data_IF_741770983275
#
_entry.id   IF_741770983275
#
_cell.length_a   1.000
_cell.length_b   1.000
_cell.length_c   1.000
_cell.angle_alpha   90.00
_cell.angle_beta   90.00
_cell.angle_gamma   90.00
#
_symmetry.space_group_name_H-M   'P 1'
#
loop_
_entity.id
_entity.type
_entity.pdbx_description
1 polymer ?
#
# COMPACT_ATOMS: atom_id res chain seq x y z
N UNK A 1 77.07 -27.80 24.20
CA UNK A 1 78.14 -26.84 23.59
C UNK A 1 78.19 -25.73 24.83
N UNK A 2 77.50 -25.43 25.44
CA UNK A 2 77.64 -23.55 25.98
C UNK A 2 78.63 -23.69 27.60
N UNK A 3 77.89 -25.27 28.01
CA UNK A 3 79.00 -25.09 29.58
C UNK A 3 80.27 -25.79 29.36
N UNK A 4 81.00 -26.62 27.41
CA UNK A 4 81.76 -26.96 27.23
C UNK A 4 82.63 -25.79 27.04
N UNK A 5 82.22 -24.97 26.24
CA UNK A 5 82.89 -23.60 26.04
C UNK A 5 83.12 -22.68 27.00
N UNK A 6 81.92 -22.37 28.13
CA UNK A 6 82.38 -21.98 29.03
C UNK A 6 83.34 -22.39 30.45
N UNK A 7 83.51 -23.21 29.98
CA UNK A 7 84.82 -23.96 30.72
C UNK A 7 85.77 -23.56 30.74
N UNK A 8 86.02 -24.15 28.98
CA UNK A 8 87.15 -23.66 28.09
C UNK A 8 87.64 -22.25 28.59
N UNK A 9 86.82 -21.40 28.33
CA UNK A 9 87.26 -19.87 28.43
C UNK A 9 87.53 -19.28 29.75
N UNK A 10 86.75 -20.29 30.75
CA UNK A 10 87.47 -20.01 32.20
C UNK A 10 88.62 -20.34 32.90
N UNK A 11 89.37 -21.72 31.99
CA UNK A 11 89.92 -22.22 32.18
C UNK A 11 91.26 -21.53 31.32
N UNK A 12 90.80 -20.45 29.68
CA UNK A 12 91.97 -19.77 29.08
C UNK A 12 92.32 -18.24 29.81
N UNK A 13 91.11 -17.76 30.71
CA UNK A 13 90.80 -16.63 32.00
C UNK A 13 92.06 -16.95 32.82
N UNK A 14 91.72 -18.47 33.60
CA UNK A 14 92.63 -18.66 34.48
C UNK A 14 94.14 -18.62 34.19
N UNK A 15 94.47 -19.68 33.46
CA UNK A 15 95.43 -19.21 32.80
C UNK A 15 96.43 -17.98 32.52
N UNK A 16 95.45 -17.25 31.78
CA UNK A 16 95.97 -16.04 31.82
C UNK A 16 96.58 -14.65 32.92
N UNK A 17 95.30 -15.21 33.29
CA UNK A 17 95.80 -14.61 34.84
C UNK A 17 97.00 -14.90 36.00
N UNK A 18 96.84 -16.43 35.52
CA UNK A 18 98.41 -16.75 36.39
C UNK A 18 99.57 -16.24 35.82
N UNK A 19 99.34 -16.13 34.06
CA UNK A 19 100.66 -15.73 33.44
C UNK A 19 100.81 -14.47 33.82
N UNK A 20 100.03 -13.40 33.69
CA UNK A 20 100.25 -12.48 34.06
C UNK A 20 100.82 -11.67 35.75
N UNK A 21 99.81 -12.94 37.23
CA UNK A 21 100.36 -12.69 37.74
C UNK A 21 102.03 -13.27 37.73
N UNK A 22 102.38 -14.36 37.58
CA UNK A 22 103.94 -14.87 37.26
C UNK A 22 104.62 -13.98 36.86
N UNK A 23 104.34 -12.67 35.93
CA UNK A 23 104.98 -12.03 34.91
C UNK A 23 105.27 -10.48 36.17
N UNK A 24 104.89 -10.70 37.08
CA UNK A 24 104.87 -9.06 37.90
C UNK A 24 106.26 -8.89 37.88
N UNK A 25 107.29 -9.73 38.39
CA UNK A 25 108.16 -9.53 39.04
C UNK A 25 109.68 -8.65 38.32
N UNK A 26 109.00 -9.35 36.40
CA UNK A 26 110.09 -9.28 35.63
C UNK A 26 109.31 -7.71 34.72
N UNK A 27 108.47 -7.23 34.78
CA UNK A 27 108.07 -6.14 33.85
C UNK A 27 107.52 -5.41 34.60
N UNK A 28 107.57 -3.85 34.01
CA UNK A 28 107.32 -2.42 34.38
C UNK A 28 105.52 -2.84 34.69
N UNK A 29 105.08 -2.27 35.52
CA UNK A 29 103.94 -2.29 36.26
C UNK A 29 102.79 -1.69 35.06
N UNK A 30 103.42 -0.73 33.93
CA UNK A 30 102.44 0.20 32.85
C UNK A 30 102.30 -0.74 31.75
N UNK A 31 103.18 -1.52 31.68
CA UNK A 31 103.12 -2.96 30.33
C UNK A 31 102.50 -3.98 30.73
N UNK A 32 102.38 -4.06 32.09
CA UNK A 32 101.23 -5.18 33.00
C UNK A 32 99.86 -4.60 32.64
N UNK A 33 99.13 -3.54 33.18
CA UNK A 33 98.35 -3.00 32.45
C UNK A 33 97.84 -2.73 31.31
N UNK A 34 99.05 -2.25 30.34
CA UNK A 34 98.56 -2.89 28.45
C UNK A 34 98.09 -4.26 28.98
N UNK A 35 99.06 -4.95 28.80
CA UNK A 35 98.87 -6.41 28.61
C UNK A 35 97.51 -6.93 29.00
N UNK A 36 97.32 -6.60 30.18
CA UNK A 36 96.37 -6.73 30.92
C UNK A 36 94.62 -6.11 30.10
N UNK A 37 94.67 -5.04 29.71
CA UNK A 37 93.86 -4.60 28.78
C UNK A 37 93.73 -4.64 27.65
N UNK A 38 94.36 -5.48 26.74
CA UNK A 38 94.87 -6.05 25.36
C UNK A 38 94.29 -7.18 25.68
N UNK A 39 94.33 -8.01 26.74
CA UNK A 39 93.41 -9.58 26.99
C UNK A 39 92.24 -9.28 27.23
N UNK A 40 91.81 -8.24 28.38
CA UNK A 40 90.38 -7.71 28.20
C UNK A 40 89.45 -7.70 27.10
N UNK A 41 90.35 -6.92 26.23
CA UNK A 41 89.68 -6.47 24.79
C UNK A 41 89.64 -7.56 24.05
N UNK A 42 90.24 -8.20 24.32
CA UNK A 42 90.32 -9.44 23.44
C UNK A 42 89.13 -10.79 23.86
N UNK A 43 89.09 -10.49 24.86
CA UNK A 43 87.92 -11.16 25.49
C UNK A 43 86.63 -10.79 25.13
N UNK A 44 86.85 -9.68 25.60
CA UNK A 44 85.03 -8.63 25.10
C UNK A 44 84.87 -9.07 23.93
N UNK A 45 86.12 -9.13 22.68
CA UNK A 45 85.80 -8.76 21.15
C UNK A 45 85.49 -10.73 20.87
N UNK A 46 85.90 -11.19 21.66
CA UNK A 46 85.17 -12.41 21.44
C UNK A 46 83.63 -12.80 22.22
N UNK A 47 83.76 -12.26 23.03
CA UNK A 47 82.18 -12.57 23.71
C UNK A 47 81.58 -11.59 23.07
N UNK A 48 81.94 -10.62 22.37
CA UNK A 48 80.82 -10.00 21.07
C UNK A 48 80.57 -10.77 19.77
N UNK A 49 81.70 -11.49 19.19
CA UNK A 49 81.95 -12.20 18.24
C UNK A 49 80.83 -13.42 18.35
N UNK A 50 80.78 -13.89 20.30
CA UNK A 50 80.13 -14.93 19.95
C UNK A 50 78.41 -14.72 20.15
N UNK A 51 78.01 -13.73 20.98
CA UNK A 51 76.47 -13.55 20.96
C UNK A 51 76.17 -13.00 19.47
N UNK A 52 77.00 -12.63 18.97
CA UNK A 52 77.05 -12.07 17.36
C UNK A 52 76.28 -13.22 16.36
N UNK A 53 77.51 -14.10 16.33
CA UNK A 53 77.21 -15.73 15.88
C UNK A 53 75.61 -16.51 16.57
N UNK A 54 75.63 -16.21 17.97
CA UNK A 54 74.27 -16.39 19.02
C UNK A 54 73.00 -16.49 18.62
N UNK A 55 72.91 -14.50 18.38
CA UNK A 55 72.42 -14.14 17.57
C UNK A 55 72.01 -14.27 15.91
N UNK A 56 72.80 -14.51 15.34
CA UNK A 56 72.50 -14.59 13.97
C UNK A 56 72.58 -15.94 13.51
N UNK A 57 72.37 -17.14 14.13
CA UNK A 57 72.04 -18.51 14.38
C UNK A 57 70.82 -18.62 14.61
N UNK A 58 70.48 -18.29 15.58
CA UNK A 58 69.20 -17.62 15.94
C UNK A 58 68.24 -17.34 14.85
N UNK A 59 68.44 -16.36 14.20
CA UNK A 59 67.69 -15.55 13.59
C UNK A 59 67.28 -16.52 12.23
N UNK A 60 68.64 -17.17 11.69
CA UNK A 60 68.94 -17.98 10.63
C UNK A 60 67.87 -19.15 11.11
N UNK A 61 67.97 -19.68 12.22
CA UNK A 61 67.09 -21.02 12.81
C UNK A 61 65.20 -20.62 12.19
N UNK A 62 65.32 -19.20 12.68
CA UNK A 62 63.91 -18.27 12.87
C UNK A 62 63.28 -18.11 11.69
N UNK A 63 64.41 -18.04 10.50
CA UNK A 63 63.80 -17.76 9.17
C UNK A 63 62.93 -18.34 8.25
N UNK A 64 63.15 -19.97 8.30
CA UNK A 64 62.22 -20.87 7.71
C UNK A 64 60.70 -20.66 8.15
N UNK A 65 60.60 -20.35 10.08
CA UNK A 65 59.54 -21.07 10.19
C UNK A 65 58.94 -19.03 10.26
N UNK A 66 59.55 -18.12 9.75
CA UNK A 66 58.92 -16.79 9.31
C UNK A 66 58.35 -16.55 8.25
N UNK A 67 59.62 -17.20 7.55
CA UNK A 67 59.08 -17.36 5.72
C UNK A 67 57.67 -18.27 6.03
N UNK A 68 57.51 -19.41 6.72
CA UNK A 68 56.23 -20.07 6.46
C UNK A 68 54.94 -19.22 6.80
N UNK A 69 55.54 -18.38 8.12
CA UNK A 69 54.27 -17.97 8.94
C UNK A 69 53.78 -16.84 7.78
N UNK A 70 54.77 -15.97 7.07
CA UNK A 70 54.16 -15.29 6.08
C UNK A 70 53.68 -15.61 5.19
N UNK A 71 54.04 -16.76 4.67
CA UNK A 71 53.34 -17.24 3.30
C UNK A 71 52.16 -17.51 3.68
N UNK A 72 51.90 -18.54 5.03
CA UNK A 72 50.34 -18.72 5.53
C UNK A 72 49.68 -17.44 5.73
N UNK A 73 49.91 -16.41 6.36
CA UNK A 73 49.64 -15.08 6.61
C UNK A 73 49.07 -14.20 5.08
N UNK A 74 50.08 -14.31 3.95
CA UNK A 74 49.37 -14.18 2.66
C UNK A 74 48.49 -14.72 2.23
N UNK A 75 49.06 -15.91 2.44
CA UNK A 75 47.96 -17.31 1.90
C UNK A 75 46.20 -16.87 2.53
N UNK A 76 45.97 -16.41 3.67
CA UNK A 76 44.74 -16.15 4.86
C UNK A 76 44.48 -14.56 4.17
N UNK A 77 45.46 -13.76 3.39
CA UNK A 77 45.09 -12.71 3.38
C UNK A 77 44.45 -12.69 1.99
N UNK A 78 44.84 -13.75 1.30
CA UNK A 78 44.44 -13.82 -0.26
C UNK A 78 43.45 -14.69 -0.03
N UNK A 79 43.48 -15.24 0.33
CA UNK A 79 41.80 -16.63 0.65
C UNK A 79 41.02 -15.33 0.99
N UNK A 80 40.87 -14.23 1.94
CA UNK A 80 39.94 -13.62 2.51
C UNK A 80 39.60 -12.23 1.35
N UNK A 81 40.90 -11.70 0.90
CA UNK A 81 40.27 -10.71 -0.14
C UNK A 81 39.61 -11.46 -1.24
N UNK A 82 40.12 -12.64 -2.22
CA UNK A 82 39.97 -13.19 -3.61
C UNK A 82 38.54 -14.23 -3.40
N UNK A 83 38.35 -14.76 -2.47
CA UNK A 83 37.68 -15.87 -1.86
C UNK A 83 38.36 -17.33 -2.38
N UNK A 84 38.55 -18.28 -1.60
CA UNK A 84 39.34 -19.23 -1.41
C UNK A 84 38.06 -20.60 -2.28
N UNK A 85 38.96 -20.67 -3.55
CA UNK A 85 38.72 -21.75 -4.75
C UNK A 85 38.78 -23.18 -4.82
N UNK A 86 39.86 -23.28 -3.63
CA UNK A 86 40.79 -24.49 -3.45
C UNK A 86 39.84 -25.59 -2.09
N UNK A 87 39.75 -26.80 -2.03
CA UNK A 87 38.97 -27.58 -1.25
C UNK A 87 40.32 -27.70 -0.24
N UNK A 88 41.18 -27.09 0.09
CA UNK A 88 42.47 -27.42 1.19
C UNK A 88 41.88 -27.77 2.26
N UNK A 89 42.16 -28.96 2.57
CA UNK A 89 41.61 -29.61 3.79
C UNK A 89 42.49 -28.58 5.14
N UNK A 90 43.00 -27.67 5.40
CA UNK A 90 44.48 -27.36 6.00
C UNK A 90 43.29 -26.46 6.37
N UNK A 91 42.78 -25.33 5.88
CA UNK A 91 42.02 -24.23 6.11
C UNK A 91 40.29 -24.63 6.25
N UNK A 92 40.13 -25.72 6.32
CA UNK A 92 38.87 -25.99 7.05
C UNK A 92 39.11 -26.80 8.13
N UNK A 93 40.22 -27.48 8.46
CA UNK A 93 40.53 -28.00 9.30
C UNK A 93 40.52 -27.12 11.16
N UNK A 94 41.02 -26.09 10.82
CA UNK A 94 41.05 -24.86 11.47
C UNK A 94 39.60 -24.34 12.37
N UNK A 95 39.04 -24.56 11.27
CA UNK A 95 37.39 -23.85 11.59
C UNK A 95 36.36 -23.99 12.12
N UNK A 96 36.38 -25.76 12.07
CA UNK A 96 35.38 -26.84 12.26
C UNK A 96 35.97 -27.39 13.38
N UNK A 97 37.14 -27.13 14.12
CA UNK A 97 37.36 -27.78 15.56
C UNK A 97 37.61 -26.84 16.91
N UNK A 98 37.26 -25.70 16.29
CA UNK A 98 37.56 -24.00 17.59
C UNK A 98 36.83 -22.96 17.78
N UNK A 99 35.74 -22.99 16.43
CA UNK A 99 34.90 -21.83 16.66
C UNK A 99 33.61 -22.02 16.93
N UNK A 100 33.26 -23.28 16.19
CA UNK A 100 31.88 -23.55 15.95
C UNK A 100 31.43 -24.71 16.84
N UNK A 101 31.41 -25.21 17.99
CA UNK A 101 31.01 -26.71 18.26
C UNK A 101 29.88 -27.20 18.17
N UNK A 102 30.08 -27.93 16.75
CA UNK A 102 28.67 -28.59 16.15
C UNK A 102 28.07 -27.92 14.98
N UNK A 103 28.51 -28.69 13.43
CA UNK A 103 27.87 -28.21 12.97
C UNK A 103 27.72 -26.76 12.09
N UNK A 104 28.06 -26.78 11.26
CA UNK A 104 28.42 -25.10 10.43
C UNK A 104 27.02 -25.03 9.69
N UNK A 105 26.80 -23.93 9.97
CA UNK A 105 25.39 -22.99 9.57
C UNK A 105 25.25 -22.90 8.24
N UNK A 106 25.47 -23.53 7.44
CA UNK A 106 25.65 -23.53 5.72
C UNK A 106 25.52 -24.83 5.14
N UNK A 107 25.12 -24.99 4.26
CA UNK A 107 24.81 -25.84 3.74
C UNK A 107 26.52 -25.88 2.65
N UNK A 108 27.48 -25.78 2.83
CA UNK A 108 28.70 -25.66 2.35
C UNK A 108 29.16 -26.64 1.65
N UNK A 109 28.37 -27.50 0.94
CA UNK A 109 28.38 -28.79 0.46
C UNK A 109 28.45 -28.73 -0.92
N UNK A 110 27.29 -27.35 -0.96
CA UNK A 110 26.49 -27.14 -1.97
C UNK A 110 27.44 -26.18 -3.23
N UNK A 111 28.87 -25.48 -2.53
CA UNK A 111 29.22 -24.33 -3.43
C UNK A 111 30.94 -24.25 -3.09
N UNK A 112 31.28 -24.74 -1.62
CA UNK A 112 32.78 -25.20 -1.38
C UNK A 112 33.96 -23.90 -1.44
N UNK A 113 33.11 -22.36 -1.22
CA UNK A 113 33.83 -21.32 -1.51
C UNK A 113 33.42 -20.29 -0.54
N UNK A 114 34.21 -19.85 0.40
CA UNK A 114 34.51 -18.90 1.33
C UNK A 114 33.59 -17.41 0.43
N UNK A 115 32.53 -16.89 0.31
CA UNK A 115 32.62 -15.49 -0.23
C UNK A 115 33.66 -14.48 0.19
N UNK A 116 34.32 -13.78 -0.66
CA UNK A 116 35.16 -13.12 -0.87
C UNK A 116 34.25 -11.48 0.45
N UNK A 117 35.58 -10.40 0.31
CA UNK A 117 34.80 -9.48 0.84
C UNK A 117 34.54 -8.76 -0.90
N UNK A 118 35.28 -8.99 -1.37
CA UNK A 118 34.75 -8.40 -2.57
C UNK A 118 32.86 -9.03 -3.01
N UNK A 119 32.69 -10.28 -2.73
CA UNK A 119 31.76 -10.54 -2.97
C UNK A 119 30.60 -10.28 -2.17
N UNK A 120 30.89 -9.97 -0.71
CA UNK A 120 30.26 -9.13 0.62
C UNK A 120 30.04 -7.81 0.17
N UNK A 121 30.85 -7.04 -0.53
CA UNK A 121 30.60 -5.84 -1.22
C UNK A 121 29.66 -5.74 -2.34
N UNK A 122 29.68 -6.67 -3.10
CA UNK A 122 28.86 -7.23 -4.10
C UNK A 122 27.49 -7.35 -3.82
N UNK A 123 27.63 -8.44 -2.87
CA UNK A 123 26.07 -8.33 -2.45
C UNK A 123 25.54 -7.48 -1.53
N UNK A 124 26.18 -6.38 -0.66
CA UNK A 124 25.58 -5.53 -0.51
C UNK A 124 25.18 -4.14 -1.35
N UNK A 125 26.11 -3.60 -2.41
CA UNK A 125 25.84 -3.07 -3.31
C UNK A 125 24.01 -3.65 -3.86
N UNK A 126 24.16 -5.03 -4.53
CA UNK A 126 22.90 -5.81 -4.99
C UNK A 126 21.87 -5.54 -4.35
N UNK A 127 21.49 -5.83 -2.40
CA UNK A 127 20.99 -5.52 -1.87
C UNK A 127 20.50 -3.65 -1.60
N UNK A 128 21.83 -3.22 -1.62
CA UNK A 128 21.32 -1.60 -1.72
C UNK A 128 20.55 -0.98 -3.17
N UNK A 129 21.22 -2.11 -4.36
CA UNK A 129 20.35 -1.83 -5.49
C UNK A 129 18.94 -2.25 -5.03
N UNK A 130 18.69 -3.21 -4.87
CA UNK A 130 17.34 -3.93 -4.35
C UNK A 130 16.59 -3.18 -3.46
N UNK A 131 17.27 -2.34 -2.35
CA UNK A 131 16.22 -1.22 -2.01
C UNK A 131 15.69 -0.15 -2.11
N UNK A 132 16.52 0.04 -3.85
CA UNK A 132 16.52 1.40 -4.39
C UNK A 132 16.58 2.73 -3.72
N UNK A 133 16.90 3.38 -4.44
CA UNK A 133 17.42 4.69 -4.38
C UNK A 133 15.79 5.33 -3.74
N UNK A 134 16.06 6.38 -2.46
CA UNK A 134 15.21 7.24 -1.57
C UNK A 134 15.51 8.68 -1.39
N UNK A 135 14.67 9.37 -2.05
CA UNK A 135 14.66 10.97 -1.75
C UNK A 135 13.95 11.48 -1.08
N UNK A 136 14.39 11.99 0.33
CA UNK A 136 13.77 12.08 1.59
C UNK A 136 13.89 13.57 1.39
N UNK A 137 12.24 14.55 2.00
CA UNK A 137 12.34 15.91 2.10
C UNK A 137 12.09 16.77 0.55
N UNK A 138 11.14 15.81 -0.39
CA UNK A 138 11.53 16.45 -1.44
C UNK A 138 10.23 17.41 -1.38
N UNK A 139 10.07 18.51 -2.06
CA UNK A 139 9.10 19.35 -2.10
C UNK A 139 8.33 19.68 -3.52
N UNK A 140 7.08 19.29 -3.79
CA UNK A 140 6.31 19.73 -4.58
C UNK A 140 6.01 21.26 -4.67
N UNK A 141 6.21 21.42 -5.98
CA UNK A 141 5.59 23.17 -6.67
C UNK A 141 4.65 23.03 -7.12
N UNK A 142 4.07 23.88 -7.83
CA UNK A 142 2.44 23.98 -8.58
C UNK A 142 1.84 23.04 -9.36
N UNK A 143 0.98 22.00 -9.22
CA UNK A 143 0.12 21.54 -9.91
C UNK A 143 -0.21 21.93 -11.24
N UNK A 144 0.35 21.41 -12.56
CA UNK A 144 0.11 22.28 -13.99
C UNK A 144 -1.57 20.97 -13.98
N UNK A 145 -2.43 21.88 -14.13
CA UNK A 145 -3.74 20.61 -14.53
C UNK A 145 -3.98 20.34 -15.95
N UNK A 146 -3.33 21.22 -17.16
CA UNK A 146 -2.93 21.04 -18.22
C UNK A 146 -2.35 19.81 -18.96
N UNK A 147 -1.41 19.36 -17.91
CA UNK A 147 -0.64 18.67 -18.17
C UNK A 147 -0.16 17.21 -17.40
N UNK A 148 -0.91 17.45 -16.42
CA UNK A 148 -1.02 16.96 -15.05
C UNK A 148 0.55 16.52 -14.17
N UNK A 149 1.33 17.69 -14.54
CA UNK A 149 2.34 17.45 -14.43
C UNK A 149 2.63 18.58 -13.23
N UNK A 150 3.97 17.82 -12.02
CA UNK A 150 3.86 18.72 -11.05
C UNK A 150 5.76 18.99 -11.35
N UNK A 151 6.16 19.97 -10.76
CA UNK A 151 7.94 20.14 -10.46
C UNK A 151 8.03 19.62 -9.16
N UNK A 152 8.94 18.86 -8.68
CA UNK A 152 9.49 18.45 -7.41
C UNK A 152 11.09 18.82 -7.45
N UNK A 153 10.96 19.55 -6.38
CA UNK A 153 12.58 19.89 -5.77
C UNK A 153 13.04 19.13 -4.68
N UNK A 154 14.25 18.42 -5.31
CA UNK A 154 14.78 17.70 -3.54
C UNK A 154 15.84 18.20 -3.97
N UNK A 155 16.10 18.32 -2.31
CA UNK A 155 17.52 19.34 -1.76
C UNK A 155 18.76 18.17 -2.39
N UNK A 156 19.77 17.89 -3.05
CA UNK A 156 20.69 17.85 -3.59
C UNK A 156 21.04 16.61 -1.87
N UNK A 157 21.24 15.72 -2.07
CA UNK A 157 22.03 14.75 -1.40
C UNK A 157 23.40 14.96 -0.82
N UNK A 158 23.41 15.32 -0.41
CA UNK A 158 25.27 15.23 0.43
C UNK A 158 25.61 14.07 0.34
N UNK A 159 25.60 13.31 -0.77
CA UNK A 159 26.57 11.89 -0.12
C UNK A 159 27.44 12.64 0.52
N UNK A 160 28.45 12.31 1.98
CA UNK A 160 29.23 12.02 2.27
C UNK A 160 30.24 11.55 1.41
N UNK A 161 31.42 12.57 1.10
CA UNK A 161 32.36 11.75 0.58
C UNK A 161 33.06 10.73 0.47
N UNK A 162 33.11 9.86 -0.94
CA UNK A 162 33.96 8.60 -0.55
C UNK A 162 35.04 8.86 0.25
N UNK A 163 34.85 7.78 1.35
CA UNK A 163 35.97 7.47 2.18
C UNK A 163 36.99 6.84 1.20
N UNK A 164 38.05 7.32 0.41
CA UNK A 164 38.58 6.77 -0.54
C UNK A 164 39.32 6.11 0.65
N UNK A 165 39.81 4.57 0.51
CA UNK A 165 40.28 3.51 1.62
C UNK A 165 42.11 4.27 1.80
N UNK A 166 42.17 4.58 0.24
CA UNK A 166 43.78 4.54 0.17
C UNK A 166 44.59 5.52 0.42
N UNK A 167 43.46 6.50 0.61
CA UNK A 167 44.31 7.85 1.53
C UNK A 167 44.57 7.70 3.22
N UNK A 168 43.54 6.47 3.90
CA UNK A 168 43.77 6.36 5.16
C UNK A 168 45.66 5.80 6.05
N UNK A 169 46.04 5.68 4.72
CA UNK A 169 47.29 5.29 5.39
C UNK A 169 48.29 6.17 5.07
N UNK A 170 48.38 7.62 4.70
CA UNK A 170 49.01 8.37 4.33
C UNK A 170 49.61 9.10 5.86
N UNK A 171 50.80 8.93 6.22
CA UNK A 171 51.66 9.47 7.64
C UNK A 171 51.28 10.98 8.11
N UNK A 172 50.88 11.22 8.81
CA UNK A 172 50.54 12.66 9.13
C UNK A 172 51.34 13.31 8.87
N UNK A 173 51.03 14.69 8.47
CA UNK A 173 52.16 15.66 7.98
C UNK A 173 52.15 16.73 9.20
N UNK A 174 54.03 16.54 9.39
CA UNK A 174 54.24 17.47 10.26
C UNK A 174 53.92 18.86 10.17
N UNK A 175 52.60 19.97 9.97
CA UNK A 175 52.76 20.74 10.07
C UNK A 175 51.40 21.58 9.77
N UNK A 176 50.88 22.11 11.09
CA UNK A 176 49.39 22.31 11.12
C UNK A 176 49.19 23.67 10.82
N UNK A 177 50.17 24.36 9.75
CA UNK A 177 49.65 25.53 9.22
C UNK A 177 49.62 25.60 7.29
N UNK A 178 49.18 25.13 6.63
CA UNK A 178 48.98 24.94 5.70
C UNK A 178 48.14 23.65 4.89
N UNK A 179 46.83 23.54 5.07
CA UNK A 179 45.84 22.60 4.46
C UNK A 179 45.00 23.86 3.37
N UNK A 180 45.42 23.23 2.17
CA UNK A 180 44.21 23.97 1.56
C UNK A 180 42.98 23.43 1.58
N UNK A 181 42.10 24.57 1.37
CA UNK A 181 40.42 24.09 1.82
C UNK A 181 40.33 23.26 0.56
N UNK A 182 39.59 22.47 0.74
CA UNK A 182 39.33 21.11 -0.13
C UNK A 182 38.15 22.04 -1.16
N UNK A 183 38.34 22.10 -1.83
CA UNK A 183 37.49 23.08 -2.96
C UNK A 183 35.88 22.04 -2.62
N UNK A 184 34.61 22.77 -2.83
CA UNK A 184 33.16 22.27 -2.22
C UNK A 184 32.87 21.33 -3.66
N UNK A 185 33.10 20.23 -2.97
CA UNK A 185 32.79 18.84 -4.15
C UNK A 185 31.46 19.46 -4.76
N UNK A 186 31.24 19.71 -6.64
CA UNK A 186 30.24 19.67 -7.59
C UNK A 186 29.01 19.08 -6.91
N UNK A 187 28.11 19.60 -7.27
CA UNK A 187 26.79 18.68 -7.31
C UNK A 187 26.60 17.80 -7.89
N UNK A 188 26.82 16.46 -7.57
CA UNK A 188 25.98 15.42 -8.48
C UNK A 188 24.66 15.44 -8.43
N UNK A 189 24.27 15.78 -9.40
CA UNK A 189 22.81 15.48 -9.57
C UNK A 189 21.50 14.49 -8.81
N UNK A 190 20.72 14.81 -8.63
CA UNK A 190 19.70 13.61 -7.71
C UNK A 190 19.58 12.02 -8.09
N UNK A 191 20.07 11.83 -9.47
CA UNK A 191 20.76 10.75 -10.05
C UNK A 191 18.70 9.79 -11.05
N UNK A 192 17.87 10.70 -10.38
CA UNK A 192 16.69 10.29 -11.18
C UNK A 192 16.57 10.37 -12.41
N UNK A 193 16.50 9.56 -13.40
CA UNK A 193 16.23 9.34 -15.26
C UNK A 193 15.15 9.87 -15.63
N UNK A 194 14.76 10.83 -16.60
CA UNK A 194 13.16 10.43 -17.41
C UNK A 194 12.88 9.18 -17.65
N UNK A 195 11.51 9.11 -17.55
CA UNK A 195 10.84 7.74 -18.06
C UNK A 195 10.93 6.72 -16.36
N UNK A 196 11.87 7.25 -15.31
CA UNK A 196 11.84 6.12 -14.31
C UNK A 196 10.37 6.35 -13.38
N UNK A 197 10.11 5.58 -12.75
CA UNK A 197 8.81 5.23 -12.49
C UNK A 197 9.38 5.09 -10.85
N UNK A 198 8.67 6.00 -10.23
CA UNK A 198 8.34 6.33 -9.04
C UNK A 198 7.57 6.77 -8.05
N UNK A 199 7.73 5.89 -6.77
CA UNK A 199 6.24 5.82 -5.27
C UNK A 199 6.97 7.03 -4.67
N UNK A 200 5.73 7.83 -4.47
CA UNK A 200 5.63 9.14 -3.87
C UNK A 200 4.56 8.78 -2.67
N UNK A 201 5.32 8.85 -1.52
CA UNK A 201 4.79 8.93 -0.14
C UNK A 201 4.70 10.74 0.24
N UNK A 202 3.72 11.02 0.80
CA UNK A 202 3.51 12.05 2.27
C UNK A 202 4.64 11.65 3.25
N UNK A 203 5.04 12.75 4.07
CA UNK A 203 6.03 12.55 5.41
C UNK A 203 5.27 13.55 6.45
N UNK A 204 4.73 12.04 7.59
CA UNK A 204 4.24 13.13 8.65
C UNK A 204 3.52 12.18 9.15
N UNK A 205 2.65 12.04 10.45
CA UNK A 205 1.82 11.18 11.37
C UNK A 205 0.67 10.89 9.96
N UNK A 206 0.52 9.45 10.25
CA UNK A 206 -0.82 9.00 9.41
C UNK A 206 -1.53 9.47 10.22
N UNK A 207 -2.61 9.82 9.90
CA UNK A 207 -4.32 10.00 10.87
C UNK A 207 -5.52 8.93 10.35
N UNK A 208 -5.20 8.10 11.27
CA UNK A 208 -6.58 6.64 10.97
C UNK A 208 -7.99 7.27 11.54
N UNK A 209 -8.22 8.25 11.68
CA UNK A 209 -9.71 9.03 12.22
C UNK A 209 -10.37 9.35 10.70
N UNK A 210 -9.43 9.82 10.22
CA UNK A 210 -8.82 10.81 8.81
C UNK A 210 -8.36 10.88 7.63
N UNK A 211 -8.44 9.54 7.24
CA UNK A 211 -6.86 9.16 6.16
C UNK A 211 -6.45 10.19 5.11
N UNK A 212 -7.63 10.80 4.38
CA UNK A 212 -7.15 11.54 3.55
C UNK A 212 -6.88 12.68 3.73
N UNK A 213 -6.26 13.28 5.15
CA UNK A 213 -5.88 14.57 6.09
C UNK A 213 -4.42 13.69 6.63
N UNK A 214 -4.61 12.28 6.38
CA UNK A 214 -2.62 12.34 6.98
C UNK A 214 -1.37 11.48 5.59
N UNK A 215 -0.24 11.51 6.71
CA UNK A 215 0.54 11.25 5.72
C UNK A 215 0.20 10.10 5.46
N UNK A 216 0.15 9.42 4.12
CA UNK A 216 0.38 7.84 3.52
C UNK A 216 0.81 8.29 1.73
N UNK A 217 0.83 7.02 1.48
CA UNK A 217 1.07 6.63 -0.44
C UNK A 217 0.39 7.90 -0.76
N UNK A 218 0.80 8.35 -2.02
CA UNK A 218 0.28 9.60 -2.70
C UNK A 218 0.31 8.81 -4.09
N UNK A 219 0.86 7.89 -4.42
CA UNK A 219 0.35 7.28 -6.04
C UNK A 219 1.88 6.86 -6.94
N UNK A 220 1.81 6.78 -8.13
CA UNK A 220 2.94 6.29 -8.56
C UNK A 220 3.35 7.07 -9.73
N UNK A 221 4.14 7.89 -9.82
CA UNK A 221 4.32 8.85 -11.01
C UNK A 221 5.84 8.44 -11.75
N UNK A 222 5.47 8.78 -12.82
CA UNK A 222 6.77 8.81 -14.26
C UNK A 222 7.50 10.00 -14.10
N UNK A 223 8.69 10.02 -14.10
CA UNK A 223 9.71 11.39 -14.17
C UNK A 223 9.47 11.68 -16.02
N UNK A 224 9.21 12.43 -15.84
CA UNK A 224 9.11 13.45 -17.08
C UNK A 224 10.50 13.87 -18.11
N UNK A 225 10.48 14.42 -16.72
CA UNK A 225 12.20 15.52 -16.90
C UNK A 225 12.72 15.59 -15.45
N UNK A 226 14.09 15.97 -15.86
CA UNK A 226 15.14 16.02 -14.42
C UNK A 226 16.52 16.73 -15.01
N UNK A 227 16.52 17.48 -13.61
CA UNK A 227 17.20 18.27 -13.63
C UNK A 227 18.37 17.70 -12.11
N UNK A 228 19.29 19.30 -12.33
CA UNK A 228 19.79 18.74 -10.95
C UNK A 228 19.64 18.87 -9.60
N UNK A 229 18.59 19.59 -9.57
CA UNK A 229 17.81 19.98 -8.37
C UNK A 229 16.55 19.89 -8.29
N UNK A 230 15.74 19.27 -9.34
CA UNK A 230 14.58 18.77 -9.10
C UNK A 230 14.11 17.90 -10.50
N UNK A 231 12.80 17.54 -10.01
CA UNK A 231 12.14 16.34 -11.31
C UNK A 231 10.34 16.92 -11.97
N UNK A 232 10.24 16.94 -13.02
CA UNK A 232 9.06 16.86 -13.27
C UNK A 232 8.37 15.14 -13.35
N UNK A 233 7.14 15.07 -11.94
CA UNK A 233 6.51 13.83 -12.30
C UNK A 233 5.45 14.32 -13.00
N UNK A 234 4.67 13.07 -13.47
CA UNK A 234 3.53 12.76 -14.19
C UNK A 234 2.57 11.42 -13.63
N UNK A 235 1.46 11.68 -13.18
CA UNK A 235 0.87 10.45 -12.21
C UNK A 235 1.08 9.12 -13.36
N UNK A 236 1.25 8.20 -13.00
CA UNK A 236 0.95 6.81 -14.19
C UNK A 236 -0.58 6.79 -14.44
N UNK A 237 -1.54 6.75 -13.10
CA UNK A 237 -2.75 6.76 -13.31
C UNK A 237 -3.06 7.78 -13.54
N UNK A 238 -4.72 7.67 -13.90
CA UNK A 238 -5.53 8.61 -14.53
C UNK A 238 -5.98 8.85 -12.89
N UNK A 239 -6.20 10.55 -12.92
CA UNK A 239 -6.64 11.21 -11.86
C UNK A 239 -7.68 10.98 -11.70
N UNK A 240 -8.25 11.08 -10.66
CA UNK A 240 -9.52 10.59 -10.36
C UNK A 240 -9.75 12.08 -9.80
N UNK A 241 -11.13 12.70 -9.42
CA UNK A 241 -11.82 14.04 -8.44
C UNK A 241 -11.58 13.75 -7.30
N UNK A 242 -11.05 12.72 -6.66
CA UNK A 242 -10.53 12.22 -5.49
C UNK A 242 -8.90 12.01 -5.40
N UNK A 243 -8.59 11.91 -5.86
CA UNK A 243 -7.21 11.20 -6.33
C UNK A 243 -6.27 12.62 -6.62
N UNK A 244 -7.22 13.51 -7.71
CA UNK A 244 -6.66 14.56 -7.93
C UNK A 244 -6.94 16.14 -6.89
N UNK A 245 -7.60 15.84 -6.04
CA UNK A 245 -8.19 16.83 -4.60
C UNK A 245 -7.30 16.70 -3.13
N UNK A 246 -6.76 15.65 -3.72
CA UNK A 246 -5.80 14.60 -2.69
C UNK A 246 -4.57 15.30 -3.03
N UNK A 247 -3.87 15.04 -4.27
CA UNK A 247 -2.75 15.50 -5.02
C UNK A 247 -2.52 17.01 -4.51
N UNK A 248 -3.83 18.14 -4.65
CA UNK A 248 -3.58 19.55 -4.64
C UNK A 248 -3.67 19.38 -3.37
N UNK A 249 -4.03 18.99 -2.33
CA UNK A 249 -3.84 18.81 -1.06
C UNK A 249 -2.73 18.93 -0.33
N UNK A 250 -2.25 17.98 -1.02
CA UNK A 250 -1.02 17.55 -0.63
C UNK A 250 0.40 18.64 -0.62
N UNK A 251 0.18 19.30 -1.71
CA UNK A 251 1.20 20.06 -2.38
C UNK A 251 0.85 21.51 -1.57
N UNK A 252 -0.75 21.77 -1.68
CA UNK A 252 -0.68 23.11 -0.66
C UNK A 252 -0.29 23.38 0.11
N UNK A 253 -0.51 21.54 1.33
CA UNK A 253 -0.07 20.88 2.55
C UNK A 253 1.87 21.58 2.73
N UNK A 254 2.37 21.40 1.47
CA UNK A 254 3.77 21.06 1.41
C UNK A 254 4.20 22.48 1.00
N UNK A 255 3.60 22.99 0.29
CA UNK A 255 4.08 24.46 0.15
C UNK A 255 3.94 25.39 1.44
N UNK A 256 3.08 25.10 2.38
CA UNK A 256 3.00 25.90 3.21
C UNK A 256 3.73 25.63 4.44
N UNK A 257 5.16 24.78 3.49
CA UNK A 257 5.85 23.70 4.60
C UNK A 257 5.79 22.86 5.88
N UNK A 258 4.26 22.46 5.61
CA UNK A 258 3.59 21.92 6.71
C UNK A 258 4.36 20.12 6.56
N UNK A 259 4.64 19.30 5.95
CA UNK A 259 4.85 18.60 5.03
C UNK A 259 5.59 18.20 3.71
N UNK A 260 6.55 17.15 3.96
CA UNK A 260 7.34 17.03 2.43
C UNK A 260 6.94 15.55 2.17
N UNK A 261 7.74 15.09 0.86
CA UNK A 261 7.20 14.15 0.39
C UNK A 261 8.82 13.05 0.48
N UNK A 262 8.61 12.18 0.40
CA UNK A 262 9.92 11.09 -0.03
C UNK A 262 9.33 10.14 -1.48
N UNK A 263 10.43 10.34 -1.80
CA UNK A 263 10.22 9.30 -3.36
C UNK A 263 10.89 8.24 -3.25
N UNK A 264 10.47 7.05 -3.70
CA UNK A 264 10.89 5.88 -3.52
C UNK A 264 11.39 5.26 -5.19
N UNK A 265 12.34 4.81 -5.84
CA UNK A 265 12.47 4.25 -6.83
C UNK A 265 12.00 2.79 -7.02
N UNK A 266 11.77 2.03 -5.90
CA UNK A 266 11.32 0.66 -5.44
C UNK A 266 10.62 1.21 -4.28
N UNK A 267 9.59 0.22 -4.46
CA UNK A 267 8.65 0.06 -3.01
C UNK A 267 9.46 -0.76 -1.87
N UNK A 268 9.49 -0.30 -0.91
CA UNK A 268 10.37 -0.79 0.50
C UNK A 268 9.79 -2.72 0.30
N UNK A 269 10.28 -3.49 0.03
CA UNK A 269 10.23 -4.96 0.31
C UNK A 269 9.45 -5.28 1.57
N UNK A 270 8.56 -5.95 2.12
CA UNK A 270 7.84 -6.71 3.22
C UNK A 270 9.18 -7.50 3.54
N UNK A 271 9.52 -7.30 4.67
CA UNK A 271 10.32 -8.68 5.60
C UNK A 271 10.70 -8.88 6.34
N UNK A 272 10.09 -10.40 6.98
CA UNK A 272 10.30 -10.35 8.46
C UNK A 272 11.56 -10.22 9.15
N UNK A 273 12.60 -9.89 8.77
CA UNK A 273 13.65 -9.61 9.49
C UNK A 273 13.59 -7.63 9.75
N UNK A 274 12.21 -7.01 9.37
CA UNK A 274 13.23 -5.65 9.26
C UNK A 274 12.44 -5.05 10.40
N UNK A 275 11.34 -5.97 11.33
CA UNK A 275 11.53 -5.28 12.80
C UNK A 275 11.87 -6.56 13.35
N UNK A 276 12.13 -7.79 13.31
CA UNK A 276 12.73 -8.85 14.24
C UNK A 276 13.87 -8.47 15.24
N UNK A 277 14.58 -7.69 15.30
CA UNK A 277 15.70 -7.08 16.17
C UNK A 277 14.74 -5.93 16.50
N UNK A 278 13.65 -5.71 16.88
CA UNK A 278 12.85 -5.19 18.13
C UNK A 278 12.10 -5.86 18.90
N UNK A 279 11.84 -5.49 20.13
CA UNK A 279 11.33 -5.79 21.45
C UNK A 279 10.12 -5.00 21.08
N UNK A 280 9.14 -5.83 21.76
CA UNK A 280 7.78 -6.06 21.97
C UNK A 280 7.02 -4.78 21.79
N UNK A 281 7.52 -3.79 22.35
CA UNK A 281 7.24 -2.13 23.32
C UNK A 281 7.42 -1.44 22.19
N UNK A 282 8.82 -1.29 21.19
CA UNK A 282 9.03 -1.03 20.12
C UNK A 282 8.10 -1.64 18.84
N UNK A 283 7.94 -2.33 18.82
CA UNK A 283 7.06 -2.70 17.88
C UNK A 283 5.54 -2.83 18.05
N UNK A 284 5.00 -2.20 19.27
CA UNK A 284 3.70 -1.70 18.98
C UNK A 284 3.38 0.04 19.41
N UNK A 285 5.01 0.22 19.28
CA UNK A 285 5.05 1.72 19.31
C UNK A 285 5.36 2.26 18.34
N UNK A 286 5.47 1.45 17.07
CA UNK A 286 5.77 2.07 15.48
C UNK A 286 4.81 1.22 14.64
N UNK A 287 4.38 -0.22 14.65
CA UNK A 287 3.58 -0.71 14.01
C UNK A 287 1.84 -0.28 14.65
N UNK A 288 1.01 -0.58 13.35
CA UNK A 288 -0.09 0.00 13.71
C UNK A 288 -0.97 -1.60 14.46
N UNK A 289 -1.93 -1.53 15.58
CA UNK A 289 -2.32 -2.44 16.18
C UNK A 289 -3.12 -3.42 15.34
N UNK A 290 -3.50 -3.15 14.69
CA UNK A 290 -3.79 -4.71 13.40
C UNK A 290 -3.02 -5.37 12.65
N UNK A 291 -1.78 -4.76 12.70
CA UNK A 291 -0.67 -5.43 12.04
C UNK A 291 0.25 -6.10 13.22
N UNK A 292 0.54 -5.15 14.17
CA UNK A 292 1.77 -5.46 15.35
C UNK A 292 1.11 -6.82 15.69
N UNK A 293 0.46 -7.61 16.20
CA UNK A 293 0.40 -8.78 16.16
C UNK A 293 1.04 -9.98 15.35
N UNK A 294 0.79 -10.19 14.13
CA UNK A 294 1.64 -10.73 13.32
C UNK A 294 2.96 -10.55 13.93
N UNK A 295 3.50 -9.43 13.50
CA UNK A 295 5.14 -9.62 13.69
C UNK A 295 5.53 -10.34 15.39
N UNK A 296 4.64 -10.05 16.27
CA UNK A 296 4.92 -10.68 17.23
C UNK A 296 4.91 -11.96 17.17
N UNK A 297 4.02 -12.57 16.85
CA UNK A 297 3.53 -14.14 16.53
C UNK A 297 4.54 -14.68 15.63
N UNK A 298 5.37 -13.75 14.53
CA UNK A 298 6.00 -14.47 13.63
C UNK A 298 7.42 -15.22 14.37
N UNK A 299 7.30 -16.56 13.50
CA UNK A 299 8.32 -18.15 13.85
C UNK A 299 7.67 -18.33 15.42
N UNK A 300 7.24 -17.91 15.98
CA UNK A 300 6.32 -18.20 17.36
C UNK A 300 5.06 -19.48 16.89
N UNK A 301 5.36 -20.72 17.57
CA UNK A 301 4.58 -22.50 16.97
C UNK A 301 2.51 -21.80 16.73
N UNK A 302 2.27 -22.02 15.36
CA UNK A 302 1.16 -22.06 15.14
C UNK A 302 0.13 -22.91 15.60
N UNK A 303 -0.95 -22.04 15.89
CA UNK A 303 -2.31 -22.59 16.37
C UNK A 303 -3.34 -23.07 15.95
N UNK A 304 -4.35 -23.90 16.34
CA UNK A 304 -5.31 -24.20 15.35
C UNK A 304 -6.62 -23.64 14.88
N UNK A 305 -6.45 -22.52 15.28
CA UNK A 305 -7.16 -21.40 14.29
C UNK A 305 -6.29 -20.56 13.43
N UNK A 306 -5.20 -20.61 13.22
CA UNK A 306 -4.55 -19.99 12.15
C UNK A 306 -4.49 -20.76 10.62
N UNK A 307 -4.92 -20.04 9.79
CA UNK A 307 -5.30 -19.92 8.48
C UNK A 307 -4.03 -21.03 7.58
N UNK A 308 -3.81 -21.81 6.93
CA UNK A 308 -3.15 -22.45 5.78
C UNK A 308 -1.96 -21.35 5.23
N UNK A 309 -2.18 -20.25 5.03
CA UNK A 309 -1.05 -19.25 4.76
C UNK A 309 -0.76 -18.56 6.10
N UNK A 310 -0.75 -18.46 6.98
CA UNK A 310 -0.10 -18.10 8.13
C UNK A 310 0.40 -19.31 8.90
N UNK A 311 0.79 -20.67 8.24
CA UNK A 311 0.95 -21.54 8.73
C UNK A 311 2.74 -22.06 7.86
N UNK A 312 3.88 -22.08 8.39
CA UNK A 312 4.94 -22.57 7.62
C UNK A 312 5.17 -24.32 8.37
N UNK A 313 5.06 -24.90 7.81
CA UNK A 313 5.87 -26.42 7.97
C UNK A 313 7.53 -25.82 8.30
N UNK A 314 8.16 -26.70 9.47
CA UNK A 314 9.01 -26.68 9.44
C UNK A 314 10.33 -28.40 9.96
N UNK A 315 11.14 -28.74 9.05
CA UNK A 315 11.66 -29.56 9.45
C UNK A 315 12.57 -30.15 10.90
N UNK A 316 13.26 -31.17 11.25
CA UNK A 316 13.70 -31.29 12.78
C UNK A 316 15.15 -30.31 12.34
N UNK A 317 15.41 -30.02 11.07
CA UNK A 317 16.83 -29.08 10.97
C UNK A 317 16.46 -27.65 11.19
N UNK A 318 15.70 -27.45 10.99
CA UNK A 318 14.34 -25.91 11.03
C UNK A 318 14.82 -25.34 9.86
N UNK A 319 14.45 -26.00 8.62
CA UNK A 319 14.44 -25.53 7.46
C UNK A 319 12.68 -25.78 7.01
N UNK A 320 12.69 -24.97 6.22
CA UNK A 320 11.49 -24.31 5.84
C UNK A 320 10.69 -25.29 4.54
N UNK A 321 9.43 -26.23 5.16
CA UNK A 321 9.14 -27.22 4.07
C UNK A 321 7.89 -26.51 3.04
N UNK A 322 7.91 -26.30 1.77
CA UNK A 322 7.25 -26.12 1.01
C UNK A 322 5.53 -26.47 1.49
N UNK A 323 4.49 -26.39 1.21
CA UNK A 323 3.02 -26.22 1.72
C UNK A 323 2.88 -28.10 0.68
N UNK A 324 3.29 -28.07 -0.34
CA UNK A 324 2.86 -29.26 -1.05
C UNK A 324 3.59 -30.55 -0.27
N UNK A 325 4.63 -30.11 0.19
CA UNK A 325 5.60 -31.00 0.53
C UNK A 325 5.27 -31.77 1.81
N UNK A 326 4.71 -30.37 2.03
CA UNK A 326 4.20 -30.96 3.85
C UNK A 326 2.75 -31.41 3.87
N UNK A 327 2.32 -31.70 2.47
CA UNK A 327 1.52 -32.26 3.11
C UNK A 327 1.03 -33.58 2.49
N UNK A 328 2.32 -33.28 1.18
CA UNK A 328 2.35 -35.02 0.50
C UNK A 328 3.40 -35.86 1.76
N UNK A 329 4.10 -35.17 2.50
CA UNK A 329 4.49 -36.27 3.64
C UNK A 329 4.76 -35.17 4.98
N UNK A 330 3.45 -35.62 5.94
CA UNK A 330 3.49 -34.96 6.92
C UNK A 330 4.39 -35.39 8.13
N UNK A 331 5.01 -36.41 7.52
CA UNK A 331 6.32 -37.38 9.05
C UNK A 331 7.42 -36.43 8.57
N UNK A 332 7.68 -35.33 7.33
CA UNK A 332 8.96 -34.63 7.34
C UNK A 332 8.80 -33.50 8.78
N UNK A 333 7.55 -33.49 8.69
CA UNK A 333 6.80 -32.23 9.48
C UNK A 333 7.01 -31.91 10.93
N UNK A 334 8.22 -31.80 11.58
CA UNK A 334 8.89 -31.30 12.99
C UNK A 334 7.78 -30.69 13.61
N UNK A 335 7.42 -29.16 13.04
CA UNK A 335 6.94 -28.32 14.14
C UNK A 335 6.00 -27.26 13.14
N UNK A 336 5.00 -26.50 12.89
CA UNK A 336 4.30 -25.93 12.66
C UNK A 336 4.31 -24.23 13.47
N UNK A 337 4.82 -23.42 12.67
CA UNK A 337 5.31 -21.92 12.98
C UNK A 337 4.16 -21.26 12.72
N UNK A 338 3.94 -19.74 12.97
CA UNK A 338 3.04 -18.60 12.35
C UNK A 338 4.47 -17.94 11.91
N UNK A 339 3.90 -18.40 10.21
CA UNK A 339 4.34 -17.60 9.37
C UNK A 339 3.59 -15.98 8.69
N UNK A 340 3.87 -15.00 8.61
CA UNK A 340 3.45 -13.92 8.54
C UNK A 340 3.46 -13.71 6.69
N UNK A 341 2.34 -13.55 5.70
CA UNK A 341 2.36 -13.27 4.48
C UNK A 341 3.33 -12.01 4.56
N UNK A 342 4.36 -11.90 3.11
CA UNK A 342 4.88 -11.08 2.97
C UNK A 342 4.23 -10.42 1.83
N UNK A 343 4.05 -9.29 2.47
CA UNK A 343 3.07 -8.39 1.60
C UNK A 343 3.66 -7.29 0.34
N UNK A 344 3.87 -7.68 -1.17
CA UNK A 344 3.78 -7.18 -2.17
C UNK A 344 3.08 -5.57 -2.06
N UNK A 345 3.74 -4.31 -1.92
CA UNK A 345 3.03 -3.07 -1.67
C UNK A 345 2.48 -3.08 -2.93
N UNK A 346 3.90 -3.28 -3.90
CA UNK A 346 3.19 -2.62 -5.69
C UNK A 346 2.10 -3.34 -6.04
N UNK A 347 2.38 -4.45 -5.60
CA UNK A 347 0.65 -5.10 -6.30
C UNK A 347 -0.54 -4.87 -5.70
N UNK A 348 -0.49 -4.89 -4.39
CA UNK A 348 -1.43 -4.25 -3.33
C UNK A 348 -1.49 -3.17 -3.33
N UNK A 349 -1.27 -2.28 -3.17
CA UNK A 349 -1.48 -0.75 -3.85
C UNK A 349 -2.25 -0.30 -5.00
N UNK A 350 -2.12 -0.85 -5.84
CA UNK A 350 -2.28 -0.75 -7.59
C UNK A 350 -3.59 -1.46 -7.44
N UNK A 351 -3.80 -2.48 -6.41
CA UNK A 351 -4.98 -3.22 -6.73
C UNK A 351 -6.01 -2.55 -6.28
N UNK A 352 -5.89 -2.25 -4.46
CA UNK A 352 -6.70 -1.41 -3.69
C UNK A 352 -7.23 -0.29 -4.52
N UNK A 353 -6.30 0.39 -5.35
CA UNK A 353 -6.30 1.74 -5.97
C UNK A 353 -7.71 1.53 -6.99
N UNK A 354 -7.57 0.36 -7.58
CA UNK A 354 -7.89 -0.40 -8.69
C UNK A 354 -9.85 -0.82 -8.35
N UNK A 355 -9.44 -1.43 -6.78
CA UNK A 355 -10.82 -1.33 -6.56
C UNK A 355 -11.68 -0.21 -6.49
N UNK A 356 -10.99 0.82 -5.61
CA UNK A 356 -11.44 2.04 -5.51
C UNK A 356 -11.94 2.75 -6.40
N UNK A 357 -11.67 2.89 -7.38
CA UNK A 357 -11.94 3.02 -8.70
C UNK A 357 -13.37 2.62 -9.22
N UNK A 358 -13.62 1.11 -9.21
CA UNK A 358 -14.56 0.50 -9.36
C UNK A 358 -15.98 1.01 -8.14
N UNK A 359 -15.78 1.25 -6.96
CA UNK A 359 -16.43 1.33 -5.71
C UNK A 359 -16.66 2.99 -6.40
N UNK A 360 -16.10 3.90 -6.47
CA UNK A 360 -16.33 5.72 -7.35
C UNK A 360 -17.48 5.57 -8.14
N UNK A 361 -17.32 4.50 -9.11
CA UNK A 361 -17.96 4.26 -10.58
C UNK A 361 -19.39 3.66 -9.96
N UNK A 362 -19.33 3.00 -8.48
CA UNK A 362 -20.32 2.73 -8.39
C UNK A 362 -21.23 3.50 -7.73
N UNK A 363 -21.04 4.43 -6.90
CA UNK A 363 -21.16 5.79 -6.54
C UNK A 363 -21.47 6.13 -7.19
N UNK A 364 -21.07 6.69 -8.04
CA UNK A 364 -21.88 7.41 -9.05
C UNK A 364 -22.99 7.16 -9.61
N UNK A 365 -23.15 6.00 -10.33
CA UNK A 365 -23.93 5.21 -10.94
C UNK A 365 -25.43 5.36 -9.89
N UNK A 366 -25.12 4.98 -8.80
CA UNK A 366 -25.87 5.23 -7.81
C UNK A 366 -26.92 6.31 -7.39
N UNK A 367 -25.88 7.41 -7.03
CA UNK A 367 -26.52 9.03 -7.34
C UNK A 367 -27.12 9.16 -8.59
N UNK A 368 -26.76 8.91 -9.71
CA UNK A 368 -27.65 9.17 -10.93
C UNK A 368 -28.83 8.29 -10.95
N UNK A 369 -28.96 7.02 -10.30
CA UNK A 369 -30.48 5.95 -9.95
C UNK A 369 -31.19 6.77 -8.56
N UNK A 370 -30.32 7.82 -8.11
CA UNK A 370 -31.22 8.33 -6.79
C UNK A 370 -31.86 9.53 -7.66
N UNK A 371 -31.63 9.99 -8.56
CA UNK A 371 -31.83 10.98 -9.33
C UNK A 371 -32.93 11.34 -10.03
N UNK A 372 -32.94 9.84 -10.93
CA UNK A 372 -33.79 9.59 -11.58
C UNK A 372 -35.40 8.82 -10.94
N UNK A 373 -35.08 8.35 -9.64
CA UNK A 373 -36.23 7.84 -9.15
C UNK A 373 -36.61 9.02 -8.03
N UNK A 374 -35.93 10.34 -7.84
CA UNK A 374 -37.07 11.08 -7.81
C UNK A 374 -37.47 11.68 -8.22
N UNK A 375 -37.12 11.44 -9.66
CA UNK A 375 -37.52 12.71 -10.63
C UNK A 375 -38.92 11.84 -11.32
N UNK A 376 -38.85 10.12 -10.99
CA UNK A 376 -39.87 9.77 -11.18
C UNK A 376 -40.99 9.59 -10.14
N UNK A 377 -40.47 9.79 -8.98
CA UNK A 377 -41.53 10.07 -7.76
C UNK A 377 -42.55 11.38 -7.85
N UNK A 378 -41.73 12.74 -8.23
CA UNK A 378 -42.27 13.87 -8.60
C UNK A 378 -43.22 13.78 -9.48
N UNK A 379 -43.07 13.10 -10.77
CA UNK A 379 -44.14 12.83 -11.80
C UNK A 379 -45.16 12.35 -11.25
N UNK A 380 -45.21 10.88 -10.49
CA UNK A 380 -46.65 9.95 -9.94
C UNK A 380 -47.05 11.14 -9.08
N UNK A 381 -46.20 12.18 -8.21
CA UNK A 381 -47.18 12.80 -7.35
C UNK A 381 -48.13 13.72 -8.33
N UNK A 382 -47.80 14.46 -9.30
CA UNK A 382 -48.07 14.87 -10.40
C UNK A 382 -49.15 14.67 -10.83
N UNK A 383 -49.20 13.44 -11.50
CA UNK A 383 -50.08 12.34 -11.85
C UNK A 383 -51.55 12.48 -10.78
N UNK A 384 -50.86 11.49 -9.71
CA UNK A 384 -51.36 11.69 -8.38
C UNK A 384 -52.61 12.77 -7.73
N UNK A 385 -52.22 14.03 -8.13
CA UNK A 385 -52.98 15.68 -8.10
C UNK A 385 -53.70 15.55 -9.48
N UNK A 386 -52.98 15.27 -10.54
CA UNK A 386 -54.27 15.15 -11.93
C UNK A 386 -55.68 14.46 -11.88
N UNK A 387 -55.08 13.28 -11.40
CA UNK A 387 -56.39 12.03 -11.26
C UNK A 387 -57.27 12.68 -9.83
N UNK A 388 -56.63 13.18 -8.83
CA UNK A 388 -57.40 13.77 -7.97
C UNK A 388 -58.06 14.93 -8.10
N UNK A 389 -58.21 15.97 -9.10
CA UNK A 389 -58.65 16.97 -9.37
C UNK A 389 -60.04 16.47 -10.51
N UNK A 390 -59.50 15.78 -11.71
CA UNK A 390 -60.36 14.71 -12.54
C UNK A 390 -61.72 14.05 -11.50
N UNK A 391 -61.48 13.17 -10.83
CA UNK A 391 -62.62 12.34 -9.63
C UNK A 391 -63.05 13.70 -9.51
N UNK A 392 -62.69 14.71 -8.99
CA UNK A 392 -63.25 15.64 -8.13
C UNK A 392 -64.42 16.17 -9.43
N UNK A 393 -63.99 16.44 -10.66
CA UNK A 393 -64.96 17.36 -11.50
C UNK A 393 -65.69 16.31 -11.91
N UNK A 394 -65.33 15.10 -12.13
CA UNK A 394 -66.41 13.87 -12.37
C UNK A 394 -67.74 13.78 -11.65
N UNK A 395 -67.49 13.93 -10.24
CA UNK A 395 -68.41 13.51 -8.99
C UNK A 395 -69.07 15.11 -9.53
N UNK A 396 -68.68 16.36 -9.70
CA UNK A 396 -69.45 17.41 -9.81
C UNK A 396 -70.68 17.09 -10.74
N UNK A 397 -69.90 16.17 -11.95
CA UNK A 397 -70.46 15.87 -13.61
C UNK A 397 -71.97 14.94 -13.12
N UNK A 398 -71.54 14.26 -12.04
CA UNK A 398 -72.32 13.37 -11.85
C UNK A 398 -73.89 14.15 -11.38
N UNK A 399 -73.30 14.82 -10.01
CA UNK A 399 -74.16 15.52 -8.95
C UNK A 399 -75.33 16.48 -10.35
N UNK A 400 -74.75 17.28 -11.47
CA UNK A 400 -75.35 17.77 -12.11
C UNK A 400 -76.24 16.64 -13.00
N UNK A 401 -75.76 15.65 -13.24
CA UNK A 401 -76.69 14.64 -14.10
C UNK A 401 -77.99 13.92 -13.49
N UNK A 402 -77.58 13.70 -11.89
CA UNK A 402 -78.61 13.54 -11.20
C UNK A 402 -79.75 14.33 -11.01
N UNK A 403 -79.28 15.76 -10.58
CA UNK A 403 -79.84 17.30 -10.18
C UNK A 403 -81.41 16.83 -12.19
N UNK A 404 -80.59 17.06 -13.15
CA UNK A 404 -81.21 16.96 -14.43
C UNK A 404 -82.04 15.74 -14.75
N UNK A 405 -81.65 14.53 -14.22
CA UNK A 405 -82.59 13.43 -14.58
C UNK A 405 -83.80 13.70 -13.28
N UNK A 406 -83.54 14.37 -11.91
CA UNK A 406 -84.95 14.46 -11.21
C UNK A 406 -85.39 15.75 -11.80
N UNK A 407 -85.18 16.78 -12.33
CA UNK A 407 -85.82 17.59 -13.33
C UNK A 407 -86.86 16.96 -14.21
N UNK A 408 -86.43 15.87 -15.19
CA UNK A 408 -86.84 15.61 -16.18
C UNK A 408 -87.82 14.94 -16.15
N UNK A 409 -87.41 13.70 -14.65
CA UNK A 409 -88.52 12.88 -14.26
C UNK A 409 -89.76 13.64 -13.62
N UNK A 410 -89.50 14.71 -12.69
CA UNK A 410 -90.57 15.64 -12.25
C UNK A 410 -91.33 16.58 -13.56
N UNK A 411 -90.69 16.92 -14.44
CA UNK A 411 -91.32 17.40 -15.60
C UNK A 411 -92.48 16.35 -16.59
N UNK A 412 -91.90 15.30 -17.17
CA UNK A 412 -92.52 13.61 -17.00
C UNK A 412 -93.71 13.71 -16.36
N UNK A 413 -93.72 13.22 -15.16
CA UNK A 413 -94.96 13.61 -14.81
C UNK A 413 -96.19 14.69 -14.41
N UNK A 414 -95.63 15.69 -14.43
CA UNK A 414 -96.45 17.35 -14.61
C UNK A 414 -97.25 17.00 -16.02
N UNK A 415 -96.77 16.89 -17.42
CA UNK A 415 -96.93 15.94 -18.18
C UNK A 415 -98.14 15.47 -18.59
N UNK A 416 -97.79 14.03 -17.45
CA UNK A 416 -98.60 13.01 -17.78
C UNK A 416 -99.61 13.59 -17.03
N UNK A 417 -99.59 13.93 -15.70
CA UNK A 417 -100.87 14.74 -15.39
C UNK A 417 -101.63 15.59 -16.28
N UNK A 418 -100.86 17.21 -16.76
CA UNK A 418 -101.82 17.00 -17.89
C UNK A 418 -102.53 16.37 -18.68
N UNK A 419 -101.88 15.69 -19.56
CA UNK A 419 -102.14 14.82 -20.24
C UNK A 419 -103.45 14.53 -19.84
N UNK A 420 -103.46 13.53 -18.37
CA UNK A 420 -104.99 12.96 -17.82
C UNK A 420 -105.83 14.04 -18.04
N UNK A 421 -105.44 15.21 -17.55
CA UNK A 421 -106.30 16.45 -17.02
C UNK A 421 -107.26 16.77 -18.40
N UNK A 422 -106.48 16.73 -19.57
CA UNK A 422 -106.66 17.00 -20.73
C UNK A 422 -107.89 15.94 -20.96
N UNK A 423 -107.13 14.77 -20.95
CA UNK A 423 -108.74 13.71 -21.31
C UNK A 423 -109.46 13.22 -20.05
N UNK A 424 -109.24 14.16 -19.20
CA UNK A 424 -110.57 14.02 -18.45
C UNK A 424 -111.90 15.28 -19.19
N UNK A 425 -111.57 16.08 -19.06
CA UNK A 425 -111.76 17.09 -19.77
C UNK A 425 -112.11 17.58 -21.36
N UNK A 426 -111.93 16.55 -21.98
CA UNK A 426 -112.74 15.80 -23.35
C UNK A 426 -113.93 15.07 -22.92
N UNK A 427 -113.86 14.37 -22.48
CA UNK A 427 -114.67 13.07 -21.94
C UNK A 427 -116.18 13.81 -21.50
N UNK A 428 -115.38 14.96 -20.56
CA UNK A 428 -116.28 15.66 -19.81
C UNK A 428 -117.56 16.11 -21.04
N UNK A 429 -116.67 16.82 -21.85
CA UNK A 429 -117.33 17.90 -23.43
C UNK A 429 -118.12 16.90 -24.01
N UNK A 430 -117.42 15.77 -24.29
CA UNK A 430 -118.30 14.66 -25.23
C UNK A 430 -119.73 14.54 -24.33
N UNK A 431 -119.58 14.42 -23.30
CA UNK A 431 -120.82 13.90 -22.16
C UNK A 431 -121.85 14.86 -22.22
N UNK A 432 -120.85 16.32 -22.51
CA UNK A 432 -122.15 17.25 -22.15
C UNK A 432 -122.64 17.70 -23.47
N UNK A 433 -121.59 17.89 -24.46
CA UNK A 433 -122.42 17.92 -26.06
C UNK A 433 -123.49 16.97 -26.08
N UNK A 434 -123.59 15.63 -25.81
CA UNK A 434 -124.08 14.38 -26.10
C UNK A 434 -125.92 14.63 -25.45
N UNK A 435 -125.52 15.21 -23.97
CA UNK A 435 -126.47 15.16 -23.38
C UNK A 435 -127.49 16.81 -24.02
N UNK A 436 -126.63 17.93 -24.40
CA UNK A 436 -127.25 19.07 -24.99
C UNK A 436 -127.76 18.81 -26.18
N UNK A 437 -127.65 17.66 -27.61
CA UNK A 437 -128.03 17.28 -28.47
C UNK A 437 -129.30 16.45 -28.06
N UNK A 438 -129.18 15.63 -27.08
CA UNK A 438 -130.42 14.47 -26.51
C UNK A 438 -131.58 16.40 -26.17
N UNK A 439 -131.19 17.00 -25.58
CA UNK A 439 -132.13 17.92 -24.60
C UNK A 439 -132.70 18.43 -25.87
N UNK A 440 -132.07 19.00 -27.41
CA UNK A 440 -132.18 19.63 -28.41
C UNK A 440 -133.18 18.46 -29.28
N UNK A 441 -133.17 17.44 -29.31
CA UNK A 441 -133.77 16.39 -29.78
C UNK A 441 -135.22 16.03 -29.17
N UNK A 442 -135.13 16.44 -27.75
CA UNK A 442 -136.48 16.11 -27.01
C UNK A 442 -137.30 17.63 -27.17
N UNK A 443 -136.68 18.52 -27.38
CA UNK A 443 -137.14 19.93 -27.37
C UNK A 443 -138.18 19.96 -29.23
N UNK A 444 -137.13 19.29 -30.06
CA UNK A 444 -137.82 19.59 -31.46
C UNK A 444 -138.79 18.40 -31.02
N UNK A 445 -138.61 17.69 -30.71
CA UNK A 445 -139.76 16.02 -30.67
C UNK A 445 -140.80 16.63 -29.56
N UNK A 446 -140.77 17.68 -28.86
CA UNK A 446 -141.80 18.12 -27.89
C UNK A 446 -142.79 19.14 -28.90
N UNK A 447 -141.90 20.05 -29.46
CA UNK A 447 -142.12 21.03 -30.75
C UNK A 447 -143.07 20.37 -32.16
N UNK A 448 -142.77 19.67 -32.37
CA UNK A 448 -142.89 18.48 -33.48
C UNK A 448 -144.73 18.21 -32.94
N UNK A 449 -144.74 17.47 -31.47
CA UNK A 449 -146.20 17.07 -30.71
C UNK A 449 -146.94 18.51 -31.11
N UNK A 450 -146.70 18.91 -30.41
CA UNK A 450 -147.92 20.58 -30.62
C UNK A 450 -148.12 21.33 -31.54
N UNK A 451 -147.11 20.77 -32.65
CA UNK A 451 -147.63 20.84 -34.52
C UNK A 451 -148.79 19.70 -34.47
N UNK A 452 -148.51 18.81 -34.06
CA UNK A 452 -149.20 17.76 -34.40
C UNK A 452 -150.81 17.79 -33.79
N UNK A 453 -150.41 18.14 -32.51
CA UNK A 453 -151.56 18.80 -31.82
C UNK A 453 -152.30 19.82 -32.29
N UNK A 454 -151.83 21.03 -32.96
CA UNK A 454 -152.40 22.19 -33.60
C UNK A 454 -152.49 21.92 -34.70
N UNK A 455 -152.44 20.84 -35.59
CA UNK A 455 -152.52 20.25 -37.28
C UNK A 455 -153.93 19.80 -36.86
N UNK A 456 -155.12 20.53 -37.61
CA UNK A 456 -156.25 20.15 -37.68
C UNK A 456 -156.81 18.71 -38.03
N UNK A 457 -157.02 17.52 -37.61
CA UNK A 457 -156.98 16.39 -37.56
C UNK A 457 -157.48 15.73 -38.99
N UNK A 458 -157.00 15.11 -40.35
CA UNK A 458 -157.32 14.62 -41.49
C UNK A 458 -158.87 14.20 -41.43
N UNK A 459 -159.61 15.11 -42.15
CA UNK A 459 -160.84 15.14 -42.62
C UNK A 459 -160.75 13.56 -42.88
N UNK A 460 -161.85 12.77 -41.71
CA UNK A 460 -162.00 11.77 -42.11
C UNK A 460 -162.74 11.19 -43.56
N UNK A 461 -161.65 10.72 -44.34
CA UNK A 461 -162.58 10.98 -45.64
C UNK A 461 -163.14 8.94 -45.63
N UNK A 462 -164.41 9.17 -45.07
CA UNK A 462 -165.36 8.33 -45.49
C UNK A 462 -165.51 8.10 -46.88
N UNK A 463 -164.90 6.45 -47.22
CA UNK A 463 -165.34 6.24 -48.27
C UNK A 463 -165.68 5.03 -48.04
N UNK A 464 -167.52 5.10 -47.97
CA UNK A 464 -168.33 4.06 -48.25
C UNK A 464 -169.02 4.26 -49.78
N UNK A 465 -168.79 3.22 -50.41
CA UNK A 465 -169.54 2.65 -51.41
C UNK A 465 -169.05 3.45 -52.73
N UNK A 466 -169.06 2.60 -54.01
CA UNK A 466 -169.59 2.67 -55.29
C UNK A 466 -169.15 0.92 -55.71
N UNK A 467 -169.94 -0.27 -55.32
CA UNK A 467 -170.42 -1.44 -56.12
C UNK A 467 -169.61 -2.72 -55.51
#
# INVERSE_FOLDING_TARGET
MALVLQIVVLLVVLIGLITIIMSIKNWHWAQMVLALSIFFMSLATLFLGMETFRIHRNIRKAIPGLEQKLADVEEENRALQFGARNEDPAVMRIWTAEIFGGEPPYDAEAEGRMLSTSAWTTRLQDLARARGRVWRNAIPGAFNQKTNQIAVTIAPQQQAPPVDPDLAAAEPPADPAAAPAAAPAAPQGHGLTPDAIIYVFENGAPNPAAPDQGAQYIGEFKVVQANDVGVMLEPVQALNQFTGNRLVKSIQAAQQQKVTWSLYELMPADSHELFAKLDEAAKRSLLPAATVEEYLRQGTPATDDDDQYHRAAFDEAGNQIGADDAKADPSKVNQWRFDRPLRDYGYLFAEQMRERVVMEADVAALKQQIADLATAQANAKKLEAHRTSEKAVLAQDLNFMERDLAFVKKLLATINSQIANAKSQASDLLTANASMAQSLIDKQLAELKTIDERSPAPAQRSLLNAQ
#
